data_IF_666383308622
#
_entry.id   IF_666383308622
#
_cell.length_a   1.000
_cell.length_b   1.000
_cell.length_c   1.000
_cell.angle_alpha   90.00
_cell.angle_beta   90.00
_cell.angle_gamma   90.00
#
_symmetry.space_group_name_H-M   'P 1'
#
loop_
_entity.id
_entity.type
_entity.pdbx_description
1 polymer ?
#
# COMPACT_ATOMS: atom_id res chain seq x y z
N UNK A 1 0.89 5.38 1.14
CA UNK A 1 -0.52 5.72 1.78
C UNK A 1 -0.68 7.08 2.29
N UNK A 2 -1.81 7.72 2.27
CA UNK A 2 -2.09 9.55 2.64
C UNK A 2 -2.63 8.98 3.78
N UNK A 3 -2.18 9.31 4.50
CA UNK A 3 -2.58 9.04 5.98
C UNK A 3 -3.97 10.49 5.91
N UNK A 4 -5.22 10.49 6.97
CA UNK A 4 -6.32 11.39 7.09
C UNK A 4 -5.75 12.70 7.86
N UNK A 5 -5.00 12.28 8.35
CA UNK A 5 -4.24 14.00 8.89
C UNK A 5 -3.57 14.58 7.73
N UNK A 6 -2.65 14.40 7.02
CA UNK A 6 -2.65 14.44 5.58
C UNK A 6 -3.13 15.19 4.95
N UNK A 7 -3.94 14.51 4.72
CA UNK A 7 -5.12 14.94 3.81
C UNK A 7 -5.96 16.36 4.85
N UNK A 8 -6.26 16.48 5.76
CA UNK A 8 -6.30 18.00 6.69
C UNK A 8 -5.48 18.87 6.37
N UNK A 9 -4.03 18.32 6.89
CA UNK A 9 -3.11 19.72 6.98
C UNK A 9 -3.20 20.25 5.22
N UNK A 10 -3.26 19.48 4.32
CA UNK A 10 -3.13 20.08 3.12
C UNK A 10 -4.65 20.94 2.38
N UNK A 11 -5.68 20.14 3.07
CA UNK A 11 -6.92 21.01 2.95
C UNK A 11 -6.85 22.55 3.93
N UNK A 12 -6.16 22.68 5.34
CA UNK A 12 -6.39 23.50 5.86
C UNK A 12 -5.32 24.73 5.24
N UNK A 13 -3.94 24.40 4.54
CA UNK A 13 -3.07 25.03 3.75
C UNK A 13 -3.92 25.29 2.85
N UNK A 14 -5.46 25.27 1.99
CA UNK A 14 -5.87 25.79 0.86
C UNK A 14 -6.87 26.49 1.29
N UNK A 15 -7.04 27.11 2.66
CA UNK A 15 -7.83 27.56 3.72
C UNK A 15 -9.37 26.96 3.84
N UNK A 16 -9.05 25.88 3.91
CA UNK A 16 -10.80 24.90 3.97
C UNK A 16 -10.26 24.08 5.73
N UNK A 17 -10.72 24.40 6.57
CA UNK A 17 -10.99 23.98 7.73
C UNK A 17 -11.91 22.49 8.10
N UNK A 18 -11.41 21.93 8.13
CA UNK A 18 -12.40 20.43 8.47
C UNK A 18 -11.54 19.50 9.26
N UNK A 19 -12.73 19.24 10.12
CA UNK A 19 -12.08 18.04 11.18
C UNK A 19 -12.08 16.43 10.63
N UNK A 20 -10.92 16.06 10.96
CA UNK A 20 -10.31 14.58 10.59
C UNK A 20 -11.65 13.79 10.11
N UNK A 21 -12.57 13.80 11.35
CA UNK A 21 -14.13 12.80 11.36
C UNK A 21 -14.54 13.23 9.69
N UNK A 22 -14.68 14.27 9.24
CA UNK A 22 -15.19 14.63 8.27
C UNK A 22 -14.82 14.33 6.92
N UNK A 23 -12.72 14.36 7.19
CA UNK A 23 -12.28 13.67 5.67
C UNK A 23 -12.30 11.87 5.53
N UNK A 24 -12.39 11.32 6.94
CA UNK A 24 -12.75 9.98 7.05
C UNK A 24 -13.88 9.52 6.08
N UNK A 25 -15.13 10.29 6.85
CA UNK A 25 -16.29 9.97 6.18
C UNK A 25 -16.30 10.23 4.71
N UNK A 26 -15.92 11.12 4.20
CA UNK A 26 -16.15 11.55 3.27
C UNK A 26 -15.47 10.88 1.71
N UNK A 27 -14.19 10.36 2.85
CA UNK A 27 -13.50 8.86 2.13
C UNK A 27 -13.95 7.67 1.95
N UNK A 28 -14.50 7.20 3.25
CA UNK A 28 -15.44 6.22 3.51
C UNK A 28 -17.18 6.57 2.05
N UNK A 29 -17.61 7.46 1.73
CA UNK A 29 -18.65 7.39 0.74
C UNK A 29 -17.96 7.72 -0.57
N UNK A 30 -16.70 8.16 -0.77
CA UNK A 30 -15.88 7.83 -1.72
C UNK A 30 -15.37 6.32 -2.00
N UNK A 31 -15.68 5.34 -1.35
CA UNK A 31 -15.38 3.86 -1.41
C UNK A 31 -13.56 3.46 -1.33
N UNK A 32 -12.84 4.70 -0.56
CA UNK A 32 -11.36 4.53 -0.21
C UNK A 32 -12.16 3.69 1.46
N UNK A 33 -10.81 2.71 1.61
CA UNK A 33 -10.87 1.91 2.99
C UNK A 33 -9.03 2.27 3.54
N UNK A 34 -9.17 2.23 4.48
CA UNK A 34 -8.11 2.26 5.98
C UNK A 34 -7.37 1.16 5.50
N UNK A 35 -6.13 0.99 4.49
CA UNK A 35 -5.06 -0.44 4.96
C UNK A 35 -3.93 0.31 5.70
N UNK A 36 -3.62 -0.94 5.76
CA UNK A 36 -1.55 -1.10 6.20
C UNK A 36 -1.08 -0.77 5.20
N UNK A 37 0.17 0.21 5.34
CA UNK A 37 1.01 0.39 4.60
C UNK A 37 1.54 -1.18 4.30
N UNK A 38 2.13 -1.26 3.38
CA UNK A 38 2.88 -2.53 2.66
C UNK A 38 4.14 -2.68 3.53
N UNK A 39 3.95 -3.61 4.28
CA UNK A 39 5.04 -3.78 5.13
C UNK A 39 6.53 -4.43 4.91
N UNK A 40 6.86 -4.71 3.47
CA UNK A 40 7.56 -4.97 2.60
C UNK A 40 7.46 -4.14 0.94
N UNK A 41 8.64 -3.85 0.99
CA UNK A 41 9.06 -3.23 -0.24
C UNK A 41 8.59 -4.06 -1.50
N UNK A 42 7.73 -3.74 -2.71
CA UNK A 42 7.49 -4.23 -4.10
C UNK A 42 9.00 -4.66 -4.58
N UNK A 43 8.77 -5.72 -4.64
CA UNK A 43 10.05 -6.42 -5.42
C UNK A 43 10.68 -5.94 -6.70
N UNK A 44 11.72 -5.37 -7.07
CA UNK A 44 12.29 -5.30 -7.85
C UNK A 44 12.57 -5.51 -9.34
N UNK A 45 12.06 -5.25 -10.58
CA UNK A 45 11.93 -6.42 -11.22
C UNK A 45 13.02 -7.16 -11.56
N UNK A 46 14.05 -6.63 -11.05
CA UNK A 46 15.68 -7.51 -10.79
C UNK A 46 15.26 -9.21 -9.83
N UNK A 47 14.50 -8.66 -8.77
CA UNK A 47 14.40 -9.57 -7.66
C UNK A 47 13.47 -10.36 -8.09
N UNK A 48 12.17 -10.12 -9.08
CA UNK A 48 11.36 -11.11 -9.56
C UNK A 48 11.51 -12.01 -10.47
N UNK A 49 12.87 -11.49 -11.61
CA UNK A 49 13.35 -12.17 -12.56
C UNK A 49 14.15 -13.40 -11.86
N UNK A 50 15.29 -13.11 -10.64
CA UNK A 50 15.74 -13.95 -10.40
C UNK A 50 15.01 -15.26 -9.37
N UNK A 51 14.06 -14.53 -8.99
CA UNK A 51 13.10 -15.90 -8.05
C UNK A 51 12.36 -16.53 -9.00
N UNK A 52 11.95 -16.16 -10.50
CA UNK A 52 11.57 -16.99 -11.52
C UNK A 52 12.34 -17.73 -11.63
N UNK A 53 13.90 -17.57 -11.97
CA UNK A 53 14.84 -17.92 -12.32
C UNK A 53 15.10 -20.04 -11.50
N UNK A 54 14.97 -18.96 -9.90
CA UNK A 54 15.51 -19.88 -8.87
C UNK A 54 14.24 -20.85 -8.75
N UNK A 55 12.89 -20.30 -9.25
CA UNK A 55 11.53 -21.55 -9.32
C UNK A 55 11.70 -22.82 -10.23
N UNK A 56 11.68 -21.95 -11.37
CA UNK A 56 12.02 -22.92 -12.73
C UNK A 56 13.10 -23.86 -12.36
N UNK A 57 14.84 -23.51 -11.70
CA UNK A 57 15.41 -24.38 -11.81
C UNK A 57 14.79 -25.50 -10.14
N UNK A 58 14.20 -24.95 -9.38
CA UNK A 58 13.68 -25.90 -8.39
C UNK A 58 12.50 -26.58 -8.18
N UNK A 59 11.77 -26.58 -9.71
CA UNK A 59 10.63 -27.08 -10.00
C UNK A 59 10.46 -28.39 -9.90
N UNK A 60 11.25 -29.16 -9.71
CA UNK A 60 11.51 -30.88 -9.32
C UNK A 60 11.65 -31.50 -8.55
N UNK A 61 12.20 -30.10 -7.84
CA UNK A 61 12.93 -30.67 -6.46
C UNK A 61 11.66 -31.51 -5.54
N UNK A 62 11.78 -32.38 -5.17
CA UNK A 62 10.97 -32.99 -3.64
C UNK A 62 11.95 -32.13 -2.53
N UNK A 63 11.13 -31.20 -1.77
CA UNK A 63 11.80 -30.64 -0.46
C UNK A 63 11.66 -31.77 0.75
N UNK A 64 10.85 -32.70 0.70
CA UNK A 64 9.77 -33.54 1.12
C UNK A 64 11.26 -34.54 1.91
N UNK A 65 11.89 -35.19 1.10
CA UNK A 65 13.28 -36.02 1.43
C UNK A 65 13.49 -35.50 2.66
#
# INVERSE_FOLDING_TARGET
MTQSKDMTNQLERRGVVVSERTVCRRLNEAGARYSRPMSKALLTEHHRQNRLRWAQHHKATDWNQ
#
